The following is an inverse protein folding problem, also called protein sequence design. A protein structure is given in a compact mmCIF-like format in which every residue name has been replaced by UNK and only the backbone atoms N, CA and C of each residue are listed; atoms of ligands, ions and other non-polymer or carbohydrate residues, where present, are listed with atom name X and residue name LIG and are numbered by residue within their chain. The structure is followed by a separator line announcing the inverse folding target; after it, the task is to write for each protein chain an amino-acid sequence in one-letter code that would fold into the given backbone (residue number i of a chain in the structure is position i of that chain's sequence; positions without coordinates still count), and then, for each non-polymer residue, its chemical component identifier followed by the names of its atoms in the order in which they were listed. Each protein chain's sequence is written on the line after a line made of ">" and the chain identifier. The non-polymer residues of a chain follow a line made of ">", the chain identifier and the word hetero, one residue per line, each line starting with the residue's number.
data_IF_139781787617
#
_entry.id   IF_139781787617
#
_cell.length_a   1.000
_cell.length_b   1.000
_cell.length_c   1.000
_cell.angle_alpha   90.00
_cell.angle_beta   90.00
_cell.angle_gamma   90.00
#
_symmetry.space_group_name_H-M   'P 1'
#
loop_
_entity.id
_entity.type
_entity.pdbx_description
1 polymer ?
#
# COMPACT_ATOMS: atom_id res chain seq x y z
N UNK A 1 -24.08 -1.41 18.22
CA UNK A 1 -24.50 -0.80 16.64
C UNK A 1 -24.50 -2.49 15.77
N UNK A 2 -25.14 -3.04 14.92
CA UNK A 2 -25.19 -4.26 14.02
C UNK A 2 -23.93 -4.25 13.11
N UNK A 3 -23.46 -5.42 12.57
CA UNK A 3 -22.56 -5.44 11.63
C UNK A 3 -23.21 -4.35 10.38
N UNK A 4 -24.51 -5.11 9.97
CA UNK A 4 -24.80 -4.07 8.63
C UNK A 4 -25.02 -3.29 8.68
N UNK A 5 -25.47 -2.60 9.87
CA UNK A 5 -25.72 -1.11 10.21
C UNK A 5 -24.24 0.07 9.95
N UNK A 6 -22.98 -0.61 10.47
CA UNK A 6 -21.93 -0.40 9.78
C UNK A 6 -21.48 -0.44 8.30
N UNK A 7 -21.70 -1.52 7.95
CA UNK A 7 -21.54 -2.03 6.51
C UNK A 7 -22.44 -1.01 5.43
N UNK A 8 -23.63 -0.77 5.75
CA UNK A 8 -24.51 0.31 5.02
C UNK A 8 -23.77 1.57 5.11
N UNK A 9 -23.20 2.03 6.65
CA UNK A 9 -22.51 3.49 6.29
C UNK A 9 -21.07 3.27 5.31
N UNK A 10 -20.57 2.28 5.10
CA UNK A 10 -18.98 1.95 4.66
C UNK A 10 -19.68 1.67 2.93
N UNK A 11 -20.78 0.99 2.60
CA UNK A 11 -21.55 1.55 1.04
C UNK A 11 -21.87 2.76 0.66
N UNK A 12 -22.22 3.34 1.70
CA UNK A 12 -22.68 4.38 1.34
C UNK A 12 -21.42 5.70 0.79
N UNK A 13 -20.28 5.60 1.53
CA UNK A 13 -18.99 6.17 1.15
C UNK A 13 -18.91 6.14 0.29
N UNK A 14 -18.49 4.39 0.10
CA UNK A 14 -17.67 3.72 -1.64
C UNK A 14 -18.85 4.67 -2.77
N UNK A 15 -20.41 4.42 -2.52
CA UNK A 15 -21.03 4.82 -3.72
C UNK A 15 -21.12 6.00 -3.90
N UNK A 16 -20.89 7.08 -3.04
CA UNK A 16 -20.55 8.58 -3.11
C UNK A 16 -19.23 8.67 -3.84
N UNK A 17 -17.67 7.67 -3.92
CA UNK A 17 -17.02 7.94 -4.52
C UNK A 17 -17.44 6.70 -6.12
N UNK A 18 -18.42 6.35 -6.69
CA UNK A 18 -18.17 5.89 -7.93
C UNK A 18 -17.21 4.36 -7.72
N UNK A 19 -17.19 3.39 -6.33
CA UNK A 19 -16.40 2.36 -6.42
C UNK A 19 -16.74 1.50 -6.53
N UNK A 20 -18.84 1.70 -6.48
CA UNK A 20 -19.61 0.52 -6.39
C UNK A 20 -20.35 0.76 -7.76
N UNK A 21 -20.24 0.17 -8.94
CA UNK A 21 -21.36 0.14 -9.63
C UNK A 21 -22.48 -0.95 -9.40
N UNK A 22 -23.61 0.04 -9.26
CA UNK A 22 -25.26 -0.35 -8.64
C UNK A 22 -25.33 -1.22 -10.23
N UNK A 23 -25.12 -2.30 -10.36
CA UNK A 23 -25.82 -3.28 -11.59
C UNK A 23 -27.53 -2.70 -11.71
N UNK A 24 -27.68 -1.98 -12.41
CA UNK A 24 -29.02 -1.77 -13.35
C UNK A 24 -28.17 -1.87 -14.64
N UNK A 25 -28.72 -2.95 -14.59
CA UNK A 25 -29.00 -3.38 -16.45
C UNK A 25 -29.30 -2.21 -17.06
N UNK A 26 -28.55 -1.77 -18.18
CA UNK A 26 -29.00 -0.71 -19.10
C UNK A 26 -28.38 -1.10 -20.74
N UNK A 27 -28.92 -2.19 -21.31
CA UNK A 27 -28.04 -2.66 -22.65
C UNK A 27 -28.67 -1.15 -23.04
N UNK A 28 -27.22 -0.94 -23.81
CA UNK A 28 -27.31 0.06 -25.25
C UNK A 28 -25.60 -0.61 -25.68
N UNK A 29 -25.65 -0.84 -27.01
CA UNK A 29 -24.34 -1.42 -27.00
C UNK A 29 -23.14 0.41 -27.38
N UNK A 30 -22.49 0.28 -27.59
CA UNK A 30 -21.40 0.68 -29.04
C UNK A 30 -19.79 2.07 -28.91
N UNK A 31 -19.08 1.58 -29.26
CA UNK A 31 -17.41 2.11 -29.46
C UNK A 31 -16.79 3.10 -28.50
N UNK A 32 -16.03 2.91 -28.00
CA UNK A 32 -14.73 3.24 -28.24
C UNK A 32 -14.83 4.86 -27.51
N UNK A 33 -14.39 5.11 -25.96
CA UNK A 33 -13.42 6.14 -25.43
C UNK A 33 -13.04 5.96 -24.72
N UNK A 34 -11.50 6.26 -24.05
CA UNK A 34 -10.94 6.54 -23.34
C UNK A 34 -11.16 7.07 -22.06
N UNK A 35 -11.25 6.80 -21.13
CA UNK A 35 -11.59 7.70 -19.42
C UNK A 35 -10.47 7.20 -18.97
N UNK A 36 -9.11 8.29 -19.18
CA UNK A 36 -8.33 8.54 -17.73
C UNK A 36 -9.08 9.31 -16.99
N UNK A 37 -9.05 9.11 -16.23
CA UNK A 37 -10.08 10.07 -15.05
C UNK A 37 -8.60 10.52 -14.76
N UNK A 38 -8.54 12.17 -15.20
CA UNK A 38 -7.85 12.93 -14.83
C UNK A 38 -8.40 13.85 -13.84
N UNK A 39 -7.99 13.60 -12.62
CA UNK A 39 -8.11 14.29 -11.26
C UNK A 39 -7.83 15.71 -11.71
N UNK A 40 -8.76 16.58 -12.21
CA UNK A 40 -8.57 17.84 -12.52
C UNK A 40 -8.09 19.11 -11.60
N UNK A 41 -7.16 19.72 -12.18
CA UNK A 41 -6.26 20.90 -11.14
C UNK A 41 -7.07 22.17 -10.96
N UNK A 42 -8.25 21.80 -9.90
CA UNK A 42 -9.33 22.64 -9.40
C UNK A 42 -8.85 22.98 -7.96
N UNK A 43 -8.86 24.18 -7.56
CA UNK A 43 -8.83 24.08 -6.54
C UNK A 43 -10.04 23.98 -5.57
N UNK A 44 -10.26 22.80 -4.94
CA UNK A 44 -11.14 22.20 -4.24
C UNK A 44 -11.93 23.41 -3.31
N UNK A 45 -13.25 23.21 -2.98
CA UNK A 45 -14.02 24.02 -2.32
C UNK A 45 -13.89 23.54 -1.12
N UNK A 46 -13.90 25.13 0.22
CA UNK A 46 -13.80 24.29 1.42
C UNK A 46 -14.86 23.59 2.09
N UNK A 47 -16.14 23.50 1.54
CA UNK A 47 -17.13 22.36 1.77
C UNK A 47 -16.36 20.80 1.40
N UNK A 48 -15.99 20.89 -0.02
CA UNK A 48 -15.55 19.44 -0.26
C UNK A 48 -14.66 19.20 0.45
N UNK A 49 -13.92 19.72 0.31
CA UNK A 49 -12.55 19.27 1.59
C UNK A 49 -13.03 18.78 3.09
N UNK A 50 -14.10 19.54 3.36
CA UNK A 50 -14.62 19.02 4.62
C UNK A 50 -15.14 18.07 4.58
N UNK A 51 -16.11 17.82 3.65
CA UNK A 51 -16.99 16.25 3.20
C UNK A 51 -15.76 15.25 3.36
N UNK A 52 -14.82 15.34 2.31
CA UNK A 52 -13.62 14.11 2.03
C UNK A 52 -13.07 13.71 3.47
N UNK A 53 -12.84 14.66 4.25
CA UNK A 53 -12.35 14.48 5.72
C UNK A 53 -12.96 13.62 6.63
N UNK A 54 -14.71 13.73 6.66
CA UNK A 54 -15.69 13.34 6.98
C UNK A 54 -15.73 11.92 6.62
N UNK A 55 -15.98 11.70 5.35
CA UNK A 55 -15.93 10.99 4.75
C UNK A 55 -14.77 9.53 5.05
N UNK A 56 -13.43 10.49 4.93
CA UNK A 56 -12.40 9.38 5.38
C UNK A 56 -12.33 8.62 7.27
N UNK A 57 -12.69 9.79 8.04
CA UNK A 57 -12.56 9.31 9.34
C UNK A 57 -14.15 8.39 9.88
N UNK A 58 -15.22 8.27 8.84
CA UNK A 58 -16.62 7.33 8.63
C UNK A 58 -16.00 5.98 7.88
N UNK A 59 -14.81 6.06 7.00
CA UNK A 59 -14.98 4.55 6.15
C UNK A 59 -13.70 4.26 7.55
N UNK A 60 -12.90 4.41 8.10
CA UNK A 60 -12.30 4.37 9.11
C UNK A 60 -12.85 3.79 10.27
N UNK A 61 -13.31 4.18 10.60
CA UNK A 61 -14.62 4.19 12.48
C UNK A 61 -15.61 2.75 11.72
N UNK A 62 -16.18 3.06 10.78
CA UNK A 62 -17.18 1.79 10.06
C UNK A 62 -16.72 0.86 10.16
N UNK A 63 -14.84 0.63 9.03
CA UNK A 63 -14.61 -0.86 9.27
C UNK A 63 -14.02 -1.22 10.85
N UNK A 64 -13.08 0.11 11.42
CA UNK A 64 -12.95 -0.53 12.58
C UNK A 64 -14.19 -1.11 13.68
N UNK A 65 -14.91 -0.81 13.55
CA UNK A 65 -16.07 -0.86 13.83
C UNK A 65 -16.85 -2.51 13.35
N UNK A 66 -16.53 -2.82 12.25
CA UNK A 66 -16.59 -4.17 11.58
C UNK A 66 -15.58 -5.24 12.12
N UNK A 67 -14.60 -5.00 12.22
CA UNK A 67 -13.71 -5.72 12.43
C UNK A 67 -13.66 -5.94 13.98
N UNK A 68 -14.38 -5.54 14.94
CA UNK A 68 -14.45 -6.04 16.06
C UNK A 68 -15.54 -6.44 16.63
N UNK A 69 -16.52 -6.72 15.81
CA UNK A 69 -17.49 -6.98 15.85
C UNK A 69 -17.37 -8.87 14.84
N UNK A 70 -16.90 -8.87 13.80
CA UNK A 70 -16.52 -9.84 13.28
C UNK A 70 -15.23 -9.52 12.20
N UNK A 71 -13.81 -9.80 12.76
CA UNK A 71 -12.80 -9.57 12.26
C UNK A 71 -12.73 -10.40 10.51
N UNK A 72 -13.13 -11.66 10.42
CA UNK A 72 -13.39 -12.43 9.20
C UNK A 72 -14.39 -11.77 7.91
N UNK A 73 -15.38 -11.13 8.31
CA UNK A 73 -16.34 -10.78 7.49
C UNK A 73 -15.55 -9.33 6.97
N UNK A 74 -14.90 -8.54 8.20
CA UNK A 74 -14.66 -6.90 7.70
C UNK A 74 -13.19 -7.35 6.69
N UNK A 75 -12.32 -8.31 6.48
CA UNK A 75 -11.73 -8.56 5.16
C UNK A 75 -11.77 -8.33 3.86
N UNK A 76 -12.86 -8.71 3.68
CA UNK A 76 -14.02 -8.43 2.51
C UNK A 76 -13.80 -7.28 1.59
N UNK A 77 -13.80 -6.03 3.04
CA UNK A 77 -14.03 -4.68 2.68
C UNK A 77 -12.67 -4.10 2.49
N UNK A 78 -11.58 -4.97 3.25
CA UNK A 78 -10.23 -4.02 3.33
C UNK A 78 -9.38 -3.95 2.13
N UNK A 79 -9.34 -4.52 1.28
CA UNK A 79 -8.81 -4.00 0.27
C UNK A 79 -9.17 -2.71 -0.36
N UNK A 80 -10.69 -2.53 -0.67
CA UNK A 80 -11.11 -1.43 -1.49
C UNK A 80 -10.93 -0.35 -0.47
N UNK A 81 -10.91 -0.60 0.97
CA UNK A 81 -10.52 0.42 2.13
C UNK A 81 -9.07 1.05 1.85
N UNK A 82 -8.41 0.08 1.98
CA UNK A 82 -6.81 0.04 1.87
C UNK A 82 -6.69 1.12 0.16
N UNK A 83 -7.22 0.37 -0.78
CA UNK A 83 -6.79 1.33 -2.15
C UNK A 83 -7.24 2.58 -1.67
N UNK A 84 -8.49 3.01 -1.56
CA UNK A 84 -8.91 4.30 -1.41
C UNK A 84 -8.20 5.09 -0.40
N UNK A 85 -7.82 4.51 0.75
CA UNK A 85 -6.31 5.52 1.73
C UNK A 85 -5.69 5.92 1.08
N UNK A 86 -4.90 4.63 0.48
CA UNK A 86 -3.44 4.70 -0.30
C UNK A 86 -3.75 6.03 -1.52
N UNK A 87 -4.80 6.01 -2.67
CA UNK A 87 -5.09 6.86 -3.11
C UNK A 87 -5.06 8.23 -2.53
N UNK A 88 -5.95 8.71 -1.63
CA UNK A 88 -5.90 9.77 -0.75
C UNK A 88 -4.71 10.33 -0.40
N UNK A 89 -3.76 9.32 0.02
CA UNK A 89 -2.01 9.81 0.53
C UNK A 89 -1.86 10.80 -0.47
N UNK A 90 -1.91 10.10 -2.23
CA UNK A 90 -1.28 10.81 -3.20
C UNK A 90 -1.74 12.17 -3.51
N UNK A 91 -3.35 12.62 -2.37
CA UNK A 91 -4.07 14.08 -2.86
C UNK A 91 -3.27 15.39 -2.69
N UNK A 92 -3.00 16.28 -3.27
CA UNK A 92 -2.32 17.68 -3.58
C UNK A 92 -2.96 18.52 -1.99
N UNK A 93 -3.68 18.42 -1.46
CA UNK A 93 -4.11 19.35 -0.04
C UNK A 93 -3.31 17.99 0.84
N UNK A 94 -2.91 18.66 2.04
CA UNK A 94 -2.18 18.61 2.81
C UNK A 94 -2.91 17.62 4.37
N UNK A 95 -4.01 18.17 4.47
CA UNK A 95 -4.72 17.77 5.29
C UNK A 95 -5.37 16.58 5.00
N UNK A 96 -5.91 15.99 4.08
CA UNK A 96 -6.50 15.06 3.48
C UNK A 96 -5.25 13.71 3.14
N UNK A 97 -4.31 13.97 2.99
CA UNK A 97 -3.21 13.00 3.11
C UNK A 97 -2.97 12.84 4.60
N UNK A 98 -2.74 13.90 5.63
CA UNK A 98 -2.89 13.01 6.88
C UNK A 98 -3.67 12.25 7.33
N UNK A 99 -5.06 13.22 7.20
CA UNK A 99 -6.26 11.93 7.93
C UNK A 99 -6.11 10.83 7.05
N UNK A 100 -6.03 10.64 6.01
CA UNK A 100 -5.77 9.32 5.37
C UNK A 100 -4.72 8.54 6.12
N UNK A 101 -3.28 9.02 6.17
CA UNK A 101 -2.05 8.05 6.87
C UNK A 101 -2.37 8.23 8.24
N UNK A 102 -3.68 9.13 8.58
CA UNK A 102 -4.35 8.59 10.53
C UNK A 102 -5.17 7.56 10.27
N UNK A 103 -5.83 6.98 9.34
CA UNK A 103 -7.20 6.26 9.35
C UNK A 103 -6.15 4.79 9.12
N UNK A 104 -5.07 4.77 7.71
CA UNK A 104 -4.58 3.50 7.88
C UNK A 104 -3.67 3.26 9.35
N UNK A 105 -3.27 4.32 9.94
CA UNK A 105 -2.52 4.19 11.20
C UNK A 105 -3.90 3.60 12.11
N UNK A 106 -4.78 4.04 12.13
CA UNK A 106 -5.60 3.64 13.19
C UNK A 106 -6.43 1.64 12.87
N UNK A 107 -6.56 1.86 11.24
CA UNK A 107 -6.80 0.07 10.97
C UNK A 107 -5.46 -0.27 11.28
N UNK A 108 -4.42 -0.53 11.24
CA UNK A 108 -3.50 -0.78 12.01
C UNK A 108 -3.06 -1.43 12.98
N UNK A 109 -3.22 -0.26 14.34
CA UNK A 109 -3.39 -1.08 15.39
C UNK A 109 -4.22 -1.76 15.85
N UNK A 110 -5.58 -1.28 15.47
CA UNK A 110 -6.93 -1.77 15.93
C UNK A 110 -7.03 -3.40 15.38
N UNK A 111 -6.28 -3.84 14.20
CA UNK A 111 -6.47 -5.04 14.04
C UNK A 111 -6.19 -5.72 14.63
N UNK A 112 -6.74 -6.99 14.60
CA UNK A 112 -6.40 -7.96 15.51
C UNK A 112 -4.77 -8.98 14.76
N UNK A 113 -4.86 -9.67 15.36
CA UNK A 113 -3.62 -10.96 14.59
C UNK A 113 -3.91 -11.29 13.50
N UNK A 114 -5.16 -11.82 13.40
CA UNK A 114 -5.25 -12.43 12.30
C UNK A 114 -5.41 -11.37 10.86
N UNK A 115 -6.49 -10.12 11.28
CA UNK A 115 -6.43 -8.95 10.16
C UNK A 115 -5.26 -8.66 9.80
N UNK A 116 -3.94 -8.24 10.97
CA UNK A 116 -3.09 -7.54 10.51
C UNK A 116 -2.23 -8.52 9.56
N UNK A 117 -2.43 -9.72 9.37
CA UNK A 117 -1.78 -10.47 8.40
C UNK A 117 -2.16 -9.91 7.17
N UNK A 118 -3.20 -9.62 6.98
CA UNK A 118 -4.23 -9.12 5.59
C UNK A 118 -3.82 -7.89 5.17
N UNK A 119 -4.00 -6.78 6.68
CA UNK A 119 -3.32 -5.50 6.41
C UNK A 119 -1.85 -5.14 5.68
N UNK A 120 -1.18 -6.29 6.09
CA UNK A 120 0.47 -6.21 5.69
C UNK A 120 0.97 -6.60 3.65
N UNK A 121 -0.36 -7.78 3.62
CA UNK A 121 -0.35 -8.12 2.55
C UNK A 121 -0.74 -6.80 1.41
N UNK A 122 -2.25 -6.23 2.23
CA UNK A 122 -2.51 -4.97 1.27
C UNK A 122 -1.18 -3.89 1.39
N UNK A 123 -0.55 -3.66 2.46
CA UNK A 123 0.61 -2.94 2.15
C UNK A 123 1.82 -3.75 1.01
N UNK A 124 1.97 -4.69 0.93
CA UNK A 124 2.29 -5.26 -0.14
C UNK A 124 2.15 -5.00 -1.56
N UNK A 125 0.70 -5.52 -1.99
CA UNK A 125 0.11 -5.23 -2.78
C UNK A 125 0.38 -3.61 -3.50
N UNK A 126 0.12 -2.91 -2.25
CA UNK A 126 0.04 -1.36 -2.78
C UNK A 126 1.70 -1.17 -3.19
N UNK A 127 3.00 -1.58 -2.16
CA UNK A 127 4.34 -1.50 -2.88
C UNK A 127 4.62 -2.07 -4.55
N UNK A 128 4.19 -3.29 -4.65
CA UNK A 128 4.16 -3.98 -6.23
C UNK A 128 3.26 -3.49 -7.24
N UNK A 129 2.29 -2.23 -6.66
CA UNK A 129 1.21 -1.30 -8.02
C UNK A 129 1.96 -0.26 -7.98
N UNK A 130 3.00 0.54 -7.09
CA UNK A 130 4.00 1.40 -6.88
C UNK A 130 3.11 2.64 -7.77
N UNK A 131 2.22 3.18 -8.16
CA UNK A 131 1.33 4.38 -8.88
C UNK A 131 2.06 5.65 -8.45
N UNK A 132 2.29 5.70 -7.28
CA UNK A 132 2.53 7.19 -6.96
C UNK A 132 3.80 7.13 -5.54
N UNK A 133 5.07 8.37 -6.18
CA UNK A 133 6.18 8.23 -5.21
C UNK A 133 6.02 7.98 -4.23
N UNK A 134 4.84 8.89 -3.14
CA UNK A 134 4.50 9.53 -1.97
C UNK A 134 4.04 8.09 -1.50
N UNK A 135 2.43 7.78 -2.06
CA UNK A 135 2.18 6.14 -1.82
C UNK A 135 2.84 5.15 -1.63
N UNK A 136 3.42 4.93 -2.20
CA UNK A 136 4.80 3.70 -2.29
C UNK A 136 5.68 3.93 -0.83
N UNK A 137 5.97 5.03 -0.85
CA UNK A 137 6.97 5.58 0.78
C UNK A 137 6.22 5.03 1.79
N UNK A 138 5.19 5.41 1.72
CA UNK A 138 4.46 5.39 3.10
C UNK A 138 4.13 3.79 3.42
N UNK A 139 3.39 3.27 1.93
CA UNK A 139 3.78 1.70 2.35
C UNK A 139 4.57 0.93 2.58
N UNK A 140 5.96 1.32 1.86
CA UNK A 140 7.10 0.67 2.66
C UNK A 140 7.33 1.14 4.17
N UNK A 141 7.39 1.98 4.56
CA UNK A 141 6.81 2.90 5.73
C UNK A 141 6.48 2.02 6.87
N UNK A 142 5.10 1.60 6.51
CA UNK A 142 4.35 0.99 7.31
C UNK A 142 4.66 -0.40 7.46
N UNK A 143 4.74 -1.05 5.89
CA UNK A 143 5.02 -2.16 6.16
C UNK A 143 6.49 -2.79 6.53
N UNK A 144 7.58 -1.50 7.02
CA UNK A 144 8.95 -2.00 7.80
C UNK A 144 8.26 -1.99 8.86
N UNK A 145 7.39 -0.98 9.91
CA UNK A 145 6.97 -1.05 10.55
C UNK A 145 6.05 -2.40 10.97
N UNK A 146 5.79 -3.54 9.84
CA UNK A 146 4.97 -4.11 10.81
C UNK A 146 5.47 -5.60 9.89
N UNK A 147 6.87 -6.02 9.50
CA UNK A 147 7.17 -6.33 8.65
C UNK A 147 7.65 -7.73 10.01
N UNK A 148 7.87 -7.67 11.44
CA UNK A 148 8.31 -8.34 12.41
C UNK A 148 7.00 -8.96 13.24
N UNK A 149 5.45 -8.98 12.55
CA UNK A 149 3.88 -9.36 12.96
C UNK A 149 3.98 -10.20 11.36
N UNK A 150 4.69 -10.55 10.68
CA UNK A 150 4.73 -11.40 9.96
C UNK A 150 4.61 -12.72 10.27
N UNK A 151 3.49 -13.78 9.80
CA UNK A 151 3.57 -15.25 10.59
C UNK A 151 4.95 -15.87 10.03
N UNK A 152 5.53 -16.72 10.55
CA UNK A 152 7.05 -17.17 10.62
C UNK A 152 6.84 -18.37 9.08
N UNK A 153 5.45 -18.78 8.99
CA UNK A 153 5.08 -19.31 8.07
C UNK A 153 5.05 -18.95 5.99
N UNK A 154 4.26 -17.65 6.20
CA UNK A 154 4.20 -16.85 5.44
C UNK A 154 5.41 -16.17 5.15
N UNK A 155 6.62 -15.91 6.22
CA UNK A 155 7.84 -15.18 5.85
C UNK A 155 8.85 -15.38 4.40
N UNK A 156 8.59 -16.84 4.16
CA UNK A 156 9.81 -17.04 2.87
C UNK A 156 8.86 -16.83 1.92
N UNK A 157 7.71 -16.58 1.77
CA UNK A 157 6.72 -16.62 0.47
C UNK A 157 6.81 -14.69 0.38
N UNK A 158 6.86 -14.40 1.81
CA UNK A 158 7.16 -12.41 1.59
C UNK A 158 8.79 -12.40 1.18
N UNK A 159 9.34 -13.10 1.54
CA UNK A 159 10.76 -12.49 1.32
C UNK A 159 11.30 -13.05 -0.36
N UNK A 160 10.97 -13.94 -0.61
CA UNK A 160 10.96 -14.56 -2.14
C UNK A 160 10.22 -13.32 -2.98
N UNK A 161 8.76 -12.76 -2.69
CA UNK A 161 8.34 -11.96 -3.25
C UNK A 161 8.69 -10.74 -2.98
N UNK A 162 9.12 -10.37 -2.64
CA UNK A 162 9.63 -8.94 -1.71
C UNK A 162 10.82 -8.38 -2.31
N UNK A 163 12.01 -9.43 -2.83
CA UNK A 163 13.24 -9.13 -3.39
C UNK A 163 12.99 -8.61 -5.04
N UNK A 164 12.03 -8.93 -5.37
CA UNK A 164 12.17 -8.60 -6.90
C UNK A 164 11.39 -7.04 -6.81
N UNK A 165 10.51 -6.90 -5.51
CA UNK A 165 10.02 -5.44 -5.70
C UNK A 165 10.63 -4.71 -5.09
N UNK A 166 11.60 -4.81 -3.79
CA UNK A 166 12.89 -3.89 -3.09
C UNK A 166 14.43 -4.08 -4.30
N UNK A 167 14.14 -4.70 -5.00
CA UNK A 167 15.39 -4.97 -6.40
C UNK A 167 15.14 -3.91 -7.30
N UNK A 168 13.64 -3.68 -7.74
CA UNK A 168 13.08 -2.68 -8.88
C UNK A 168 12.81 -1.21 -8.02
N UNK A 169 12.68 -1.25 -6.62
CA UNK A 169 12.33 0.23 -5.83
C UNK A 169 13.95 0.53 -5.41
N UNK A 170 14.81 -0.11 -5.30
CA UNK A 170 16.00 0.34 -5.00
C UNK A 170 17.06 0.49 -6.50
N UNK A 171 16.67 -0.10 -7.35
CA UNK A 171 17.03 -0.05 -8.86
C UNK A 171 16.39 1.33 -9.14
N UNK A 172 15.30 1.99 -9.27
CA UNK A 172 14.72 2.74 -9.53
C UNK A 172 15.34 4.12 -8.49
N UNK A 173 15.55 4.00 -7.36
CA UNK A 173 16.14 4.92 -6.16
C UNK A 173 17.63 4.91 -6.48
N UNK A 174 18.30 4.26 -7.02
CA UNK A 174 19.90 4.07 -7.60
C UNK A 174 19.74 4.64 -9.03
N UNK A 175 19.00 4.19 -9.71
CA UNK A 175 18.88 5.19 -11.42
C UNK A 175 18.78 6.47 -11.08
N UNK A 176 17.62 7.02 -9.97
CA UNK A 176 17.50 8.64 -9.81
C UNK A 176 18.64 9.14 -8.54
N UNK A 177 19.43 8.18 -8.26
CA UNK A 177 21.10 8.91 -8.02
C UNK A 177 21.72 9.56 -8.81
N UNK A 178 21.53 9.93 -10.40
CA UNK A 178 21.65 11.13 -11.17
C UNK A 178 20.86 12.02 -10.35
N UNK A 179 19.95 12.37 -10.26
CA UNK A 179 19.48 13.75 -9.77
C UNK A 179 18.45 14.30 -8.67
N UNK A 180 18.19 13.44 -7.37
CA UNK A 180 17.87 14.00 -6.28
C UNK A 180 18.11 13.62 -4.88
N UNK A 181 19.15 14.22 -4.19
CA UNK A 181 18.28 14.01 -2.70
C UNK A 181 17.53 13.68 -1.72
N UNK A 182 16.95 12.10 -2.13
CA UNK A 182 16.12 11.14 -0.77
C UNK A 182 16.31 10.21 -0.59
N UNK A 183 17.16 10.56 1.03
CA UNK A 183 18.07 9.54 1.93
C UNK A 183 16.41 8.88 2.53
N UNK A 184 15.04 9.19 2.53
CA UNK A 184 14.49 8.32 3.19
C UNK A 184 13.90 7.26 2.72
N UNK A 185 13.98 6.95 1.34
CA UNK A 185 13.36 5.68 0.79
C UNK A 185 14.64 4.53 0.85
N UNK A 186 16.18 5.04 0.97
CA UNK A 186 17.11 4.17 1.20
C UNK A 186 16.78 3.59 2.23
N UNK A 187 16.72 4.66 3.69
CA UNK A 187 16.58 4.12 4.72
C UNK A 187 15.40 2.99 4.76
N UNK A 188 14.26 3.40 4.78
CA UNK A 188 12.94 2.43 4.90
C UNK A 188 13.58 1.02 3.75
N UNK A 189 13.84 1.23 2.74
CA UNK A 189 14.24 -0.18 1.98
C UNK A 189 15.06 -0.70 2.71
N UNK A 190 16.26 -0.17 3.32
CA UNK A 190 17.31 -0.79 4.25
C UNK A 190 16.87 -1.17 5.27
N UNK A 191 15.97 -0.81 6.30
CA UNK A 191 15.40 -1.07 7.07
C UNK A 191 14.32 -2.87 7.17
N UNK A 192 13.81 -2.60 5.84
CA UNK A 192 13.10 -3.43 5.34
C UNK A 192 13.92 -5.17 5.30
N UNK A 193 14.93 -4.72 4.20
CA UNK A 193 16.06 -5.59 3.87
C UNK A 193 16.21 -6.52 5.42
N UNK A 194 17.35 -5.34 6.53
CA UNK A 194 17.70 -5.92 7.43
C UNK A 194 16.72 -6.51 8.08
N UNK A 195 15.55 -6.18 8.81
CA UNK A 195 13.89 -6.75 9.31
C UNK A 195 13.98 -7.72 8.85
N UNK A 196 13.67 -8.02 7.46
CA UNK A 196 13.16 -9.04 6.93
C UNK A 196 14.60 -10.45 7.31
N UNK A 197 15.48 -10.13 7.00
CA UNK A 197 16.90 -11.48 7.37
C UNK A 197 16.74 -11.30 8.87
N UNK A 198 16.91 -10.21 9.73
CA UNK A 198 16.95 -10.53 11.43
C UNK A 198 15.87 -11.70 11.67
N UNK A 199 14.56 -11.72 11.03
CA UNK A 199 13.38 -12.14 11.32
C UNK A 199 13.30 -13.25 10.74
N UNK A 200 14.26 -13.66 9.97
CA UNK A 200 14.39 -14.77 9.11
C UNK A 200 14.82 -15.88 10.09
N UNK A 201 14.36 -17.29 9.32
CA UNK A 201 14.68 -18.31 10.16
C UNK A 201 15.76 -19.20 9.87
N UNK A 202 16.65 -18.58 8.79
CA UNK A 202 18.07 -18.47 8.48
C UNK A 202 18.82 -17.06 8.21
N UNK A 203 18.72 -16.65 9.25
CA UNK A 203 19.30 -15.09 8.78
C UNK A 203 20.68 -15.14 8.16
N UNK A 204 21.29 -15.67 8.39
CA UNK A 204 23.33 -16.12 7.33
C UNK A 204 22.67 -16.34 5.78
N UNK A 205 22.15 -17.13 5.47
CA UNK A 205 21.88 -17.51 3.96
C UNK A 205 21.05 -16.95 3.31
N UNK A 206 20.27 -15.97 3.88
CA UNK A 206 19.58 -15.09 3.47
C UNK A 206 20.22 -13.75 3.25
N UNK A 207 21.40 -13.40 3.95
CA UNK A 207 22.09 -12.05 4.21
C UNK A 207 23.00 -12.35 3.11
N UNK A 208 23.68 -13.76 2.83
CA UNK A 208 24.54 -14.01 1.69
C UNK A 208 23.86 -14.06 0.31
N UNK A 209 22.72 -14.66 -0.05
CA UNK A 209 21.94 -14.42 -1.19
C UNK A 209 21.36 -13.16 -1.63
N UNK A 210 21.43 -11.76 -0.21
CA UNK A 210 21.26 -10.24 -0.32
C UNK A 210 22.52 -10.31 -1.33
N UNK A 211 23.47 -10.16 -0.20
CA UNK A 211 24.76 -9.76 -0.77
C UNK A 211 25.64 -10.27 -2.02
N UNK A 212 24.96 -11.35 -2.63
CA UNK A 212 24.99 -11.56 -3.78
C UNK A 212 24.40 -11.42 -4.85
N UNK A 213 22.98 -11.21 -4.62
CA UNK A 213 22.58 -10.53 -5.47
C UNK A 213 22.77 -8.51 -6.02
N UNK A 214 22.93 -7.98 -4.58
CA UNK A 214 23.91 -6.97 -4.86
C UNK A 214 25.01 -6.69 -5.26
N UNK A 215 26.07 -7.95 -4.93
CA UNK A 215 27.51 -8.07 -5.47
C UNK A 215 27.24 -8.31 -7.05
N UNK A 216 26.48 -9.24 -7.66
CA UNK A 216 26.32 -9.53 -8.96
C UNK A 216 26.08 -8.20 -9.66
N UNK A 217 25.77 -7.37 -9.50
CA UNK A 217 25.43 -5.83 -10.13
C UNK A 217 26.41 -5.14 -9.75
N UNK A 218 27.88 -5.07 -8.89
CA UNK A 218 29.55 -4.95 -9.16
C UNK A 218 30.12 -5.24 -10.06
N UNK A 219 29.98 -6.89 -10.22
CA UNK A 219 30.56 -7.73 -10.91
C UNK A 219 29.71 -8.08 -12.37
N UNK A 220 29.27 -7.68 -13.00
CA UNK A 220 29.10 -7.30 -14.64
C UNK A 220 30.60 -6.63 -15.25
N UNK A 221 31.43 -8.18 -15.39
CA UNK A 221 32.60 -7.36 -15.95
C UNK A 221 32.18 -6.77 -17.44
N UNK A 222 32.01 -5.33 -17.45
CA UNK A 222 32.08 -5.14 -19.61
C UNK A 222 33.25 -5.53 -19.94
N UNK A 223 33.13 -6.21 -21.08
CA UNK A 223 33.70 -7.15 -21.87
C UNK A 223 35.38 -7.06 -21.27
N UNK A 224 35.51 -8.55 -21.55
CA UNK A 224 37.02 -8.99 -22.00
C UNK A 224 36.41 -9.87 -23.48
N UNK A 225 36.12 -9.25 -24.19
CA UNK A 225 36.78 -9.89 -25.45
C UNK A 225 38.10 -10.11 -25.68
N UNK A 226 38.52 -11.11 -25.85
CA UNK A 226 39.94 -11.69 -26.71
C UNK A 226 39.54 -13.18 -26.69
N UNK A 227 39.75 -13.33 -28.18
CA UNK A 227 40.15 -14.64 -28.94
C UNK A 227 39.04 -15.58 -28.74
#
# INVERSE_FOLDING_TARGET
>A
MSFASLEDRLIRVFGAWGMIDDGVDSDTGNADSQAATELSDQPMSGSEKTKLLKEITEMADAFVGMQAISASHSVQYLNFIMAALFELISHDDQDIRVAADEAINKITKLSDVYLTQHVICEFFIEMKRNRSKRALSVAMKKFAACVHKVNPKKRRMYAINLLPVLRGLLLNSLLAKLESGKNYIRRAAADIVVSTVIHSRLPRELAYRLLQQLAGKWFVPAGFFFN
#
